data_IF_889306519374
#
_entry.id   IF_889306519374
#
_cell.length_a   1.000
_cell.length_b   1.000
_cell.length_c   1.000
_cell.angle_alpha   90.00
_cell.angle_beta   90.00
_cell.angle_gamma   90.00
#
_symmetry.space_group_name_H-M   'P 1'
#
loop_
_entity.id
_entity.type
_entity.pdbx_description
1 polymer ?
#
# COMPACT_ATOMS: atom_id res chain seq x y z
N UNK A 1 -44.32 6.22 -15.96
CA UNK A 1 -43.03 7.13 -15.41
C UNK A 1 -41.91 6.22 -14.37
N UNK A 2 -40.87 6.73 -15.36
CA UNK A 2 -39.94 5.88 -14.84
C UNK A 2 -38.78 6.42 -14.44
N UNK A 3 -38.94 6.09 -13.31
CA UNK A 3 -37.30 6.74 -12.27
C UNK A 3 -36.13 5.73 -12.35
N UNK A 4 -35.48 5.15 -13.43
CA UNK A 4 -34.31 4.53 -13.11
C UNK A 4 -32.99 5.71 -12.89
N UNK A 5 -32.84 5.99 -11.26
CA UNK A 5 -31.59 6.56 -10.72
C UNK A 5 -30.33 5.24 -11.35
N UNK A 6 -29.67 5.79 -12.39
CA UNK A 6 -28.21 5.15 -12.61
C UNK A 6 -27.49 5.96 -11.90
N UNK A 7 -26.75 5.20 -11.25
CA UNK A 7 -25.47 6.08 -10.50
C UNK A 7 -24.81 6.07 -11.42
N UNK A 8 -23.91 7.17 -11.82
CA UNK A 8 -22.73 7.39 -12.53
C UNK A 8 -22.01 6.80 -12.28
N UNK A 9 -21.03 5.71 -12.69
CA UNK A 9 -19.84 5.46 -11.89
C UNK A 9 -18.59 5.93 -12.78
N UNK A 10 -18.27 7.49 -13.86
CA UNK A 10 -17.27 8.08 -13.77
C UNK A 10 -17.25 9.17 -13.30
N UNK A 11 -16.14 10.19 -12.49
CA UNK A 11 -16.09 11.60 -12.05
C UNK A 11 -16.11 11.12 -10.32
N UNK A 12 -14.95 10.78 -9.60
CA UNK A 12 -13.93 11.81 -9.66
C UNK A 12 -12.50 11.70 -9.36
N UNK A 13 -11.70 11.40 -10.21
CA UNK A 13 -10.53 11.47 -9.81
C UNK A 13 -9.70 12.54 -10.28
N UNK A 14 -9.80 13.67 -9.22
CA UNK A 14 -8.92 14.27 -9.93
C UNK A 14 -8.65 15.82 -8.33
N UNK A 15 -7.02 15.86 -8.61
CA UNK A 15 -6.85 16.50 -7.13
C UNK A 15 -6.79 16.24 -5.70
N UNK A 16 -5.52 15.79 -5.12
CA UNK A 16 -4.49 16.71 -4.59
C UNK A 16 -3.40 16.25 -4.71
N UNK A 17 -2.92 17.28 -5.47
CA UNK A 17 -1.24 17.75 -5.90
C UNK A 17 -0.63 17.39 -4.56
N UNK A 18 -0.25 16.56 -4.19
CA UNK A 18 0.85 16.85 -3.44
C UNK A 18 2.24 16.78 -4.14
N UNK A 19 2.57 18.51 -4.18
CA UNK A 19 3.59 18.77 -4.47
C UNK A 19 4.54 18.76 -3.86
N UNK A 20 5.53 17.65 -4.03
CA UNK A 20 7.21 16.71 -3.64
C UNK A 20 7.48 17.25 -4.64
N UNK A 21 8.82 17.94 -4.04
CA UNK A 21 9.74 18.35 -4.92
C UNK A 21 10.55 17.31 -5.25
N UNK A 22 10.42 17.00 -6.77
CA UNK A 22 11.01 16.13 -7.23
C UNK A 22 12.91 16.38 -7.11
N UNK A 23 13.31 15.70 -6.17
CA UNK A 23 14.32 15.33 -5.91
C UNK A 23 15.47 14.10 -7.03
N UNK A 24 15.24 14.72 -7.60
CA UNK A 24 15.71 12.98 -9.05
C UNK A 24 16.89 12.35 -8.17
N UNK A 25 16.06 10.43 -7.74
CA UNK A 25 16.89 9.40 -8.06
C UNK A 25 16.10 8.29 -8.36
N UNK A 26 14.73 8.65 -9.43
CA UNK A 26 14.22 8.09 -10.14
C UNK A 26 14.29 6.82 -11.17
N UNK A 27 15.59 6.26 -10.70
CA UNK A 27 15.59 5.17 -12.02
C UNK A 27 16.08 3.52 -11.47
N UNK A 28 16.01 3.40 -10.29
CA UNK A 28 16.31 2.17 -9.58
C UNK A 28 15.58 1.79 -8.53
N UNK A 29 13.57 2.10 -9.31
CA UNK A 29 12.76 1.07 -8.52
C UNK A 29 11.87 0.15 -9.87
N UNK A 30 12.65 -0.98 -10.08
CA UNK A 30 11.53 -1.81 -10.56
C UNK A 30 12.74 -3.52 -10.68
N UNK A 31 12.87 -3.47 -9.07
CA UNK A 31 12.67 -5.55 -8.73
C UNK A 31 11.87 -5.50 -8.09
N UNK A 32 10.84 -5.59 -7.91
CA UNK A 32 9.80 -6.17 -6.47
C UNK A 32 10.57 -7.59 -6.71
N UNK A 33 11.22 -8.68 -6.07
CA UNK A 33 11.52 -9.76 -6.13
C UNK A 33 10.07 -10.53 -5.32
N UNK A 34 9.66 -11.57 -5.00
CA UNK A 34 8.55 -12.18 -3.94
C UNK A 34 9.51 -12.46 -2.81
N UNK A 35 8.56 -12.56 -1.84
CA UNK A 35 9.31 -12.65 -0.69
C UNK A 35 9.28 -14.39 -0.60
N UNK A 36 10.47 -14.79 -0.64
CA UNK A 36 11.28 -16.31 -0.83
C UNK A 36 12.08 -16.46 1.00
N UNK A 37 11.16 -18.00 1.39
CA UNK A 37 11.16 -18.39 2.27
C UNK A 37 12.48 -18.57 2.16
N UNK A 38 13.12 -18.89 3.74
CA UNK A 38 14.61 -18.65 3.98
C UNK A 38 15.32 -20.28 3.82
N UNK A 39 16.66 -19.86 3.70
CA UNK A 39 17.84 -21.00 3.90
C UNK A 39 19.18 -20.44 4.05
N UNK A 40 19.51 -20.52 5.28
CA UNK A 40 20.84 -20.85 5.64
C UNK A 40 22.15 -20.05 4.98
N UNK A 41 22.28 -18.78 6.38
CA UNK A 41 23.68 -18.13 6.13
C UNK A 41 23.91 -18.91 7.10
N UNK A 42 25.24 -19.79 6.15
CA UNK A 42 26.78 -20.02 7.09
C UNK A 42 27.47 -19.17 7.35
N UNK A 43 28.11 -19.27 8.38
CA UNK A 43 28.69 -18.09 9.46
C UNK A 43 30.49 -18.66 8.86
N UNK A 44 31.04 -17.64 7.59
CA UNK A 44 32.27 -17.60 8.18
C UNK A 44 32.66 -16.54 8.58
N UNK A 45 33.21 -16.80 9.81
CA UNK A 45 33.91 -15.83 11.28
C UNK A 45 35.20 -15.82 10.40
N UNK A 46 35.93 -15.40 9.54
CA UNK A 46 37.01 -15.16 9.53
C UNK A 46 37.19 -13.46 10.42
N UNK A 47 37.56 -13.89 11.47
CA UNK A 47 38.73 -12.73 12.50
C UNK A 47 39.43 -12.12 12.13
N UNK A 48 38.95 -10.62 11.36
CA UNK A 48 40.41 -10.17 11.08
C UNK A 48 40.81 -9.49 12.33
N UNK A 49 41.95 -9.80 13.35
CA UNK A 49 42.38 -8.86 13.76
C UNK A 49 42.55 -7.52 13.69
N UNK A 50 42.03 -6.56 14.35
CA UNK A 50 41.60 -4.98 14.19
C UNK A 50 42.18 -4.36 15.81
N UNK A 51 43.43 -4.22 15.83
CA UNK A 51 43.73 -3.41 17.10
C UNK A 51 43.93 -2.40 16.68
N UNK A 52 42.72 -1.41 17.90
CA UNK A 52 42.86 0.09 18.07
C UNK A 52 43.02 1.06 16.60
N UNK A 53 41.93 1.16 15.69
CA UNK A 53 41.91 2.54 14.95
C UNK A 53 40.36 1.81 14.60
N UNK A 54 39.85 3.30 14.63
CA UNK A 54 37.94 3.81 14.94
C UNK A 54 38.27 4.00 13.08
N UNK A 55 37.29 3.58 12.51
CA UNK A 55 37.63 3.50 11.10
C UNK A 55 36.74 4.95 10.71
N UNK A 56 35.96 5.61 11.54
CA UNK A 56 35.56 6.88 11.29
C UNK A 56 36.27 7.92 11.21
N UNK A 57 36.94 7.73 12.41
CA UNK A 57 37.96 9.13 12.94
C UNK A 57 39.07 9.76 11.38
N UNK A 58 39.72 8.54 11.03
CA UNK A 58 40.53 8.91 9.75
C UNK A 58 39.65 9.34 8.21
N UNK A 59 38.48 8.83 8.64
CA UNK A 59 37.40 8.98 7.49
C UNK A 59 36.98 10.87 7.40
N UNK A 60 36.40 10.93 8.94
CA UNK A 60 36.70 12.34 8.96
C UNK A 60 36.96 13.19 8.59
N UNK A 61 38.66 12.93 9.06
CA UNK A 61 39.94 13.89 8.85
C UNK A 61 40.55 13.99 6.96
N UNK A 62 40.32 12.90 6.68
CA UNK A 62 40.16 13.44 4.88
C UNK A 62 39.01 14.04 4.43
N UNK A 63 37.90 13.95 5.04
CA UNK A 63 37.03 14.38 4.93
C UNK A 63 37.26 16.24 4.92
N UNK A 64 37.74 16.48 5.97
CA UNK A 64 37.71 18.08 6.40
C UNK A 64 39.41 18.66 5.68
N UNK A 65 40.19 17.63 5.50
CA UNK A 65 41.27 18.20 4.20
C UNK A 65 40.83 18.11 2.91
N UNK A 66 40.19 17.60 2.53
CA UNK A 66 39.75 17.73 1.45
C UNK A 66 38.26 19.17 1.14
N UNK A 67 38.11 19.55 1.87
CA UNK A 67 36.91 20.65 1.89
C UNK A 67 35.54 20.64 2.05
N UNK A 68 35.60 18.81 2.04
CA UNK A 68 33.73 18.18 2.11
C UNK A 68 33.01 17.59 3.05
N UNK A 69 31.93 18.57 2.91
CA UNK A 69 31.30 18.07 3.88
C UNK A 69 30.38 16.90 3.68
N UNK A 70 29.74 16.15 4.80
CA UNK A 70 29.15 15.29 4.93
C UNK A 70 27.98 14.86 3.93
N UNK A 71 27.21 16.18 3.15
CA UNK A 71 25.99 16.11 2.87
C UNK A 71 26.32 15.80 1.25
N UNK A 72 27.96 16.58 0.54
CA UNK A 72 28.40 16.74 -0.30
C UNK A 72 28.94 15.45 -0.71
N UNK A 73 29.57 14.60 0.14
CA UNK A 73 30.02 13.39 -0.10
C UNK A 73 28.89 12.13 -0.53
N UNK A 74 27.94 12.43 0.41
CA UNK A 74 26.51 11.60 0.31
C UNK A 74 26.21 11.40 -1.54
N UNK A 75 25.70 13.38 -1.99
CA UNK A 75 25.43 13.77 -3.09
C UNK A 75 25.84 13.36 -4.24
N UNK A 76 27.81 13.64 -4.17
CA UNK A 76 28.67 13.88 -5.43
C UNK A 76 28.42 12.16 -6.42
N UNK A 77 28.26 12.50 -7.26
CA UNK A 77 28.22 11.14 -8.10
C UNK A 77 29.53 10.00 -7.92
N UNK A 78 29.80 9.31 -8.63
CA UNK A 78 30.51 8.23 -8.24
C UNK A 78 31.89 8.70 -9.35
N UNK A 79 31.44 9.38 -10.51
CA UNK A 79 32.08 9.86 -11.10
C UNK A 79 33.23 10.79 -10.59
N UNK A 80 32.30 12.04 -9.77
CA UNK A 80 33.02 13.32 -9.13
C UNK A 80 33.98 12.62 -8.17
N UNK A 81 33.46 11.61 -7.04
CA UNK A 81 33.96 11.28 -5.99
C UNK A 81 35.47 11.21 -6.54
N UNK A 82 35.67 9.69 -7.75
CA UNK A 82 36.38 9.01 -8.18
C UNK A 82 37.58 9.99 -8.96
N UNK A 83 37.10 11.16 -9.13
CA UNK A 83 38.36 12.44 -9.96
C UNK A 83 38.87 13.34 -8.46
N UNK A 84 37.89 13.46 -7.50
CA UNK A 84 38.71 14.02 -6.12
C UNK A 84 39.61 13.19 -5.06
N UNK A 85 39.36 11.64 -5.40
CA UNK A 85 40.08 10.60 -4.86
C UNK A 85 41.05 10.97 -5.60
N UNK A 86 41.50 10.99 -7.07
CA UNK A 86 42.64 10.97 -7.60
C UNK A 86 43.25 12.09 -7.71
N UNK A 87 42.75 13.41 -7.48
CA UNK A 87 43.03 14.81 -7.69
C UNK A 87 43.97 15.35 -6.26
N UNK A 88 43.43 14.54 -5.57
CA UNK A 88 43.74 14.33 -3.61
C UNK A 88 44.89 13.46 -3.05
N UNK A 89 45.36 12.50 -4.65
CA UNK A 89 46.35 11.90 -4.39
C UNK A 89 46.19 10.88 -2.90
N UNK A 90 45.16 10.54 -2.73
CA UNK A 90 44.70 9.83 -1.59
C UNK A 90 44.55 7.71 -1.65
N UNK A 91 45.91 7.45 -0.95
CA UNK A 91 46.36 6.40 -0.39
C UNK A 91 44.91 5.59 -0.40
N UNK A 92 45.70 4.14 -0.73
CA UNK A 92 44.91 2.98 -1.27
C UNK A 92 43.38 2.64 0.25
N UNK A 93 44.07 2.86 1.45
CA UNK A 93 43.74 2.77 2.62
C UNK A 93 42.72 4.31 2.86
N UNK A 94 42.81 5.19 2.82
CA UNK A 94 42.16 6.71 2.77
C UNK A 94 40.99 6.33 1.80
N UNK A 95 41.63 5.55 0.80
CA UNK A 95 39.95 5.44 -0.19
C UNK A 95 38.67 4.68 0.08
N UNK A 96 39.54 3.61 0.71
CA UNK A 96 38.69 2.80 1.33
C UNK A 96 37.52 3.18 2.80
N UNK A 97 38.54 3.91 2.93
CA UNK A 97 37.59 4.98 4.46
C UNK A 97 36.55 5.70 4.13
N UNK A 98 36.75 6.52 3.03
CA UNK A 98 35.89 7.43 2.66
C UNK A 98 34.98 6.39 2.11
N UNK A 99 34.85 6.02 1.10
CA UNK A 99 33.94 4.98 0.63
C UNK A 99 33.15 4.36 1.44
N UNK A 100 33.86 3.40 2.34
CA UNK A 100 32.81 3.47 3.80
C UNK A 100 32.01 4.62 4.79
N UNK A 101 32.78 5.37 4.64
CA UNK A 101 32.18 6.93 4.91
C UNK A 101 30.81 6.75 4.19
N UNK A 102 31.12 6.88 3.02
CA UNK A 102 30.07 7.27 2.19
C UNK A 102 29.05 6.26 1.92
N UNK A 103 29.07 5.14 2.29
CA UNK A 103 28.14 4.03 2.49
C UNK A 103 27.37 3.93 3.96
N UNK A 104 28.24 4.38 4.80
CA UNK A 104 27.45 4.37 6.14
C UNK A 104 26.67 5.68 5.91
N UNK A 105 26.60 7.41 5.77
CA UNK A 105 26.05 8.16 5.64
C UNK A 105 24.63 7.77 4.88
N UNK A 106 25.09 6.63 3.33
CA UNK A 106 23.70 6.38 2.49
C UNK A 106 22.92 5.45 3.15
N UNK A 107 23.27 4.72 4.15
CA UNK A 107 22.95 3.59 4.76
C UNK A 107 21.91 3.98 6.17
N UNK A 108 22.56 5.39 6.68
CA UNK A 108 21.59 6.10 7.39
C UNK A 108 20.95 6.90 6.99
N UNK A 109 20.43 7.31 5.41
CA UNK A 109 19.49 8.08 4.81
C UNK A 109 18.56 6.51 4.49
N UNK A 110 18.80 5.28 4.31
CA UNK A 110 17.91 4.73 3.57
C UNK A 110 17.59 3.92 4.91
N UNK A 111 17.57 3.89 6.40
CA UNK A 111 16.71 3.89 7.67
C UNK A 111 16.00 4.77 8.03
N UNK A 112 16.06 5.90 7.20
CA UNK A 112 14.90 6.93 7.69
C UNK A 112 13.64 6.21 6.66
N UNK A 113 14.44 6.57 5.76
CA UNK A 113 13.15 6.58 4.35
C UNK A 113 12.36 4.90 4.37
N UNK A 114 13.09 4.13 4.93
CA UNK A 114 13.29 2.50 5.04
C UNK A 114 11.56 2.85 6.18
N UNK A 115 11.86 3.61 7.15
CA UNK A 115 10.87 4.34 8.24
C UNK A 115 9.67 4.66 8.14
N UNK A 116 9.80 5.84 7.22
CA UNK A 116 9.03 6.51 6.89
C UNK A 116 7.63 5.60 5.38
N UNK A 117 8.48 4.80 4.39
CA UNK A 117 7.80 3.93 3.83
C UNK A 117 7.23 3.31 4.50
N UNK A 118 7.73 2.19 5.54
CA UNK A 118 6.78 1.31 6.65
C UNK A 118 5.52 2.49 6.77
N UNK A 119 5.78 2.97 7.51
CA UNK A 119 4.62 3.96 7.52
C UNK A 119 3.19 4.35 7.08
N UNK A 120 4.01 4.80 5.95
CA UNK A 120 3.04 5.04 5.16
C UNK A 120 2.41 4.20 4.39
N UNK A 121 3.01 3.09 3.79
CA UNK A 121 2.25 1.85 3.58
C UNK A 121 1.70 1.35 4.27
N UNK A 122 1.60 0.98 5.51
CA UNK A 122 0.47 0.91 7.05
C UNK A 122 -0.33 1.82 6.66
N UNK A 123 -0.02 2.74 6.71
CA UNK A 123 -1.75 3.56 6.33
C UNK A 123 -2.65 4.07 5.56
N UNK A 124 -1.59 3.42 4.14
CA UNK A 124 -2.68 3.21 2.96
C UNK A 124 -3.30 1.80 2.82
N UNK A 125 -2.58 0.79 3.54
CA UNK A 125 -3.12 -0.72 4.21
C UNK A 125 -4.41 -0.34 5.03
N UNK A 126 -4.07 0.60 5.91
CA UNK A 126 -5.13 0.82 6.97
C UNK A 126 -6.60 1.69 6.31
N UNK A 127 -6.19 2.27 5.41
CA UNK A 127 -7.46 3.16 4.41
C UNK A 127 -8.14 2.63 3.47
N UNK A 128 -6.54 1.55 2.69
CA UNK A 128 -8.09 0.89 1.72
C UNK A 128 -9.17 -0.45 3.05
N UNK A 129 -8.52 -1.09 3.85
CA UNK A 129 -9.44 -1.92 5.09
C UNK A 129 -10.44 -0.99 4.81
N UNK A 130 -10.54 0.53 5.34
CA UNK A 130 -11.44 1.24 5.87
C UNK A 130 -12.47 1.40 5.22
N UNK A 131 -11.72 1.61 3.85
CA UNK A 131 -12.61 1.63 2.89
C UNK A 131 -13.73 0.37 2.19
N UNK A 132 -12.86 -0.35 2.60
CA UNK A 132 -13.87 -1.85 2.28
C UNK A 132 -14.75 -2.13 3.30
N UNK A 133 -14.55 -1.56 4.58
CA UNK A 133 -15.11 -1.81 5.26
C UNK A 133 -16.73 -0.95 5.40
N UNK A 134 -16.45 0.22 4.71
CA UNK A 134 -17.65 1.00 4.48
C UNK A 134 -18.48 0.85 3.32
N UNK A 135 -17.89 0.27 2.43
CA UNK A 135 -18.67 -0.49 1.14
C UNK A 135 -19.36 -2.14 1.92
N UNK A 136 -18.60 -2.79 2.58
CA UNK A 136 -19.72 -3.97 3.23
C UNK A 136 -20.76 -3.42 3.47
N UNK A 137 -20.58 -2.22 4.67
CA UNK A 137 -21.85 -1.88 5.65
C UNK A 137 -22.83 -1.17 4.25
N UNK A 138 -22.30 -0.53 3.79
CA UNK A 138 -23.35 0.25 2.86
C UNK A 138 -24.15 -1.17 1.73
N UNK A 139 -23.57 -2.14 1.49
CA UNK A 139 -24.07 -3.41 0.56
C UNK A 139 -25.09 -4.27 1.42
N UNK A 140 -24.61 -4.02 2.73
CA UNK A 140 -25.51 -5.14 3.97
C UNK A 140 -26.69 -4.15 4.29
N UNK A 141 -26.61 -2.91 4.34
CA UNK A 141 -27.68 -1.86 4.10
C UNK A 141 -28.80 -2.01 3.36
N UNK A 142 -28.23 -1.99 1.82
CA UNK A 142 -29.05 -2.34 0.62
C UNK A 142 -29.82 -3.42 0.68
N UNK A 143 -29.04 -4.70 1.13
CA UNK A 143 -29.68 -6.12 1.29
C UNK A 143 -30.99 -5.97 2.27
N UNK A 144 -30.32 -5.59 3.28
CA UNK A 144 -31.33 -5.52 4.25
C UNK A 144 -32.68 -4.64 4.20
N UNK A 145 -32.82 -3.77 3.47
CA UNK A 145 -33.63 -2.79 2.38
C UNK A 145 -34.46 -3.97 1.16
N UNK A 146 -33.67 -4.66 0.88
CA UNK A 146 -34.33 -5.41 -0.21
C UNK A 146 -35.09 -6.36 0.36
N UNK A 147 -34.58 -7.39 1.50
CA UNK A 147 -35.25 -8.05 2.24
C UNK A 147 -36.44 -7.85 2.92
N UNK A 148 -36.19 -5.92 3.09
CA UNK A 148 -37.58 -5.61 4.01
C UNK A 148 -38.68 -5.34 2.77
N UNK A 149 -38.55 -5.01 1.48
CA UNK A 149 -38.57 -5.17 0.56
C UNK A 149 -39.73 -6.37 -0.05
N UNK A 150 -38.60 -7.44 0.28
CA UNK A 150 -39.46 -9.00 -0.31
C UNK A 150 -40.69 -9.09 0.51
N UNK A 151 -40.15 -8.59 1.91
CA UNK A 151 -41.30 -8.99 2.96
C UNK A 151 -42.61 -8.08 3.09
N UNK A 152 -42.25 -6.92 2.65
CA UNK A 152 -43.34 -6.10 2.48
C UNK A 152 -44.29 -6.92 1.54
N UNK A 153 -44.06 -6.56 -0.18
CA UNK A 153 -44.86 -7.49 -1.03
C UNK A 153 -44.88 -8.71 -0.93
N UNK A 154 -44.57 -9.54 -0.02
CA UNK A 154 -45.10 -11.12 0.58
C UNK A 154 -45.73 -11.38 1.06
N UNK A 155 -46.39 -10.27 2.00
CA UNK A 155 -47.46 -9.38 3.11
C UNK A 155 -48.28 -9.27 2.46
N UNK A 156 -48.03 -8.33 1.51
CA UNK A 156 -49.32 -7.68 0.83
C UNK A 156 -49.69 -8.90 -0.17
N UNK A 157 -49.27 -9.74 -1.09
CA UNK A 157 -49.66 -10.49 -1.85
C UNK A 157 -50.52 -11.48 -1.23
N UNK A 158 -50.22 -12.18 0.38
CA UNK A 158 -50.60 -12.79 1.15
C UNK A 158 -52.26 -12.58 1.68
N UNK A 159 -52.36 -11.11 1.93
CA UNK A 159 -53.14 -10.41 2.74
C UNK A 159 -54.14 -10.18 1.11
N UNK A 160 -54.15 -10.47 0.17
CA UNK A 160 -54.85 -10.02 -0.83
C UNK A 160 -55.54 -11.58 -0.94
N UNK A 161 -54.35 -12.49 -1.46
CA UNK A 161 -55.27 -13.54 -1.65
C UNK A 161 -55.81 -14.08 -0.54
N UNK A 162 -55.82 -14.06 0.84
CA UNK A 162 -57.07 -13.97 1.69
C UNK A 162 -57.65 -13.48 1.38
N UNK A 163 -58.27 -12.19 1.29
CA UNK A 163 -59.24 -11.64 0.96
C UNK A 163 -60.15 -12.09 -0.60
N UNK A 164 -59.28 -12.14 -2.00
CA UNK A 164 -59.91 -13.17 -2.34
C UNK A 164 -60.52 -14.41 -2.14
N UNK A 165 -59.60 -15.04 -1.41
CA UNK A 165 -60.63 -16.16 -0.75
C UNK A 165 -61.90 -16.29 -0.22
N UNK A 166 -61.65 -15.36 0.62
CA UNK A 166 -62.78 -15.21 1.57
C UNK A 166 -64.20 -14.52 0.89
N UNK A 167 -63.98 -13.89 0.10
CA UNK A 167 -64.98 -13.45 -1.14
C UNK A 167 -65.20 -14.43 -2.41
N UNK A 168 -64.98 -15.44 -2.35
CA UNK A 168 -64.58 -16.17 -3.51
C UNK A 168 -64.48 -15.67 -4.43
N UNK A 169 -63.85 -15.04 -4.63
CA UNK A 169 -63.13 -14.27 -6.01
C UNK A 169 -62.31 -14.97 -6.95
N UNK A 170 -61.83 -16.89 -6.05
CA UNK A 170 -60.87 -17.17 -7.11
C UNK A 170 -61.60 -18.91 -6.95
N UNK A 171 -60.95 -19.59 -8.07
CA UNK A 171 -61.59 -21.01 -7.73
C UNK A 171 -60.30 -21.63 -7.38
N UNK A 172 -60.76 -22.90 -6.87
CA UNK A 172 -60.03 -24.06 -6.46
C UNK A 172 -58.49 -24.62 -6.87
N UNK A 173 -58.75 -24.26 -8.49
CA UNK A 173 -57.13 -24.59 -9.02
C UNK A 173 -56.45 -23.37 -9.13
N UNK A 174 -57.18 -22.07 -9.13
CA UNK A 174 -56.40 -20.51 -9.10
C UNK A 174 -55.48 -20.65 -7.42
N UNK A 175 -56.28 -21.02 -6.49
CA UNK A 175 -55.55 -21.06 -5.45
C UNK A 175 -54.82 -21.94 -5.07
N UNK A 176 -54.62 -23.07 -5.29
CA UNK A 176 -53.16 -24.26 -5.47
C UNK A 176 -52.26 -24.04 -6.90
N UNK A 177 -52.37 -22.51 -7.69
CA UNK A 177 -51.64 -21.98 -8.32
C UNK A 177 -50.54 -21.35 -8.09
N UNK A 178 -51.41 -20.11 -7.24
CA UNK A 178 -50.66 -19.16 -6.08
C UNK A 178 -49.92 -19.46 -4.79
N UNK A 179 -50.72 -20.95 -4.03
CA UNK A 179 -50.19 -21.51 -3.03
C UNK A 179 -48.54 -22.58 -4.06
N UNK A 180 -48.71 -22.76 -4.96
CA UNK A 180 -47.65 -23.72 -5.98
C UNK A 180 -46.63 -22.38 -6.22
N UNK A 181 -46.81 -21.13 -6.47
CA UNK A 181 -46.09 -20.45 -6.51
C UNK A 181 -45.49 -19.61 -5.52
N UNK A 182 -45.83 -19.73 -4.35
CA UNK A 182 -45.61 -19.47 -3.29
C UNK A 182 -44.59 -20.07 -2.64
N UNK A 183 -44.60 -21.69 -2.89
CA UNK A 183 -43.26 -22.67 -2.32
C UNK A 183 -42.13 -22.56 -3.52
N UNK A 184 -42.64 -21.59 -4.36
CA UNK A 184 -40.92 -22.25 -5.80
C UNK A 184 -40.45 -20.92 -4.96
N UNK A 185 -41.44 -19.44 -4.70
CA UNK A 185 -40.53 -18.41 -4.09
C UNK A 185 -39.99 -18.36 -2.35
N UNK A 186 -40.05 -19.28 -2.06
CA UNK A 186 -40.03 -19.25 -0.59
C UNK A 186 -38.13 -20.06 0.00
#
# INVERSE_FOLDING_TARGET
MNSTSGINVEQFGSSATASHAETGWDSCQERQQPIGAGQGLQNGSQARNNEGCTPLGDAFAICQALGLTRSELVSMSVRQLNIRVRTAHLDGQQTRALKHLRRMLKNRGYAAICRTRRVEQRGYLEEQKETIRAHIEALEAENDEIAADIARVRRDFTGLLAWCIEHQMLTVEEIQFFEGLRREFE
#
